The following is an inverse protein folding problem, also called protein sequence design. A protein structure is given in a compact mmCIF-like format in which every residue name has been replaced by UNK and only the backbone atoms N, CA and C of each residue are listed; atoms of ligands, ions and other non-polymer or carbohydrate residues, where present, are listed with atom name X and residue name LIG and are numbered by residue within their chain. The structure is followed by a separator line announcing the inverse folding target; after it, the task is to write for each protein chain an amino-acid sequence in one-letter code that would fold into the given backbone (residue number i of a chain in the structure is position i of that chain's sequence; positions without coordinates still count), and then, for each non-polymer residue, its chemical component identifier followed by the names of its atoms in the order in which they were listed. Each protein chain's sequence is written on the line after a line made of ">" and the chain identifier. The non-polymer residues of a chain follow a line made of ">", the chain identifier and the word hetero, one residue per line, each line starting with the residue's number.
data_IF_841985317216
#
_entry.id   IF_841985317216
#
_cell.length_a   1.000
_cell.length_b   1.000
_cell.length_c   1.000
_cell.angle_alpha   90.00
_cell.angle_beta   90.00
_cell.angle_gamma   90.00
#
_symmetry.space_group_name_H-M   'P 1'
#
loop_
_entity.id
_entity.type
_entity.pdbx_description
1 polymer ?
#
# COMPACT_ATOMS: atom_id res chain seq x y z
N UNK A 1 -2.43 -3.22 38.04
CA UNK A 1 -2.10 -4.43 37.31
C UNK A 1 -2.71 -4.28 35.80
N UNK A 2 -2.21 -3.48 35.15
CA UNK A 2 -2.68 -3.58 33.94
C UNK A 2 -2.40 -5.10 32.73
N UNK A 3 -3.76 -5.88 32.67
CA UNK A 3 -3.54 -7.13 32.19
C UNK A 3 -2.90 -6.56 30.09
N UNK A 4 -2.12 -6.65 30.53
CA UNK A 4 -1.43 -7.07 29.06
C UNK A 4 -2.75 -7.69 27.91
N UNK A 5 -3.74 -7.34 27.14
CA UNK A 5 -4.45 -8.24 26.51
C UNK A 5 -3.14 -8.73 25.32
N UNK A 6 -3.67 -9.95 25.17
CA UNK A 6 -2.94 -10.37 24.26
C UNK A 6 -3.39 -10.24 22.77
N UNK A 7 -2.96 -10.16 21.69
CA UNK A 7 -3.59 -9.67 20.47
C UNK A 7 -4.17 -11.41 20.04
N UNK A 8 -5.60 -11.14 19.97
CA UNK A 8 -5.90 -12.81 19.24
C UNK A 8 -5.36 -13.05 18.19
N UNK A 9 -5.00 -14.61 17.63
CA UNK A 9 -4.23 -15.12 17.00
C UNK A 9 -5.78 -16.16 16.08
N UNK A 10 -5.59 -16.11 14.68
CA UNK A 10 -6.21 -16.77 14.06
C UNK A 10 -5.27 -18.17 12.88
N UNK A 11 -6.26 -18.77 13.31
CA UNK A 11 -5.69 -20.16 12.54
C UNK A 11 -5.91 -20.39 10.73
N UNK A 12 -6.96 -19.47 10.71
CA UNK A 12 -7.15 -19.32 9.00
C UNK A 12 -7.69 -17.47 8.65
N UNK A 13 -8.32 -17.54 7.49
CA UNK A 13 -8.49 -16.19 6.69
C UNK A 13 -9.62 -16.19 7.49
N UNK A 14 -10.31 -16.93 7.24
CA UNK A 14 -12.31 -17.19 7.74
C UNK A 14 -12.17 -16.25 9.21
N UNK A 15 -11.54 -17.09 10.38
CA UNK A 15 -11.74 -16.57 11.64
C UNK A 15 -11.30 -15.15 11.95
N UNK A 16 -10.35 -14.39 11.15
CA UNK A 16 -10.01 -13.43 11.12
C UNK A 16 -10.71 -11.98 10.50
N UNK A 17 -11.19 -12.59 9.24
CA UNK A 17 -12.41 -11.61 8.51
C UNK A 17 -13.75 -11.82 9.18
N UNK A 18 -14.25 -12.70 10.04
CA UNK A 18 -15.47 -12.60 10.84
C UNK A 18 -14.99 -11.51 11.88
N UNK A 19 -13.76 -11.82 12.51
CA UNK A 19 -13.47 -10.69 13.82
C UNK A 19 -13.53 -9.60 13.50
N UNK A 20 -12.24 -9.54 12.26
CA UNK A 20 -12.04 -7.84 11.83
C UNK A 20 -13.64 -7.19 11.78
N UNK A 21 -14.88 -7.30 10.83
CA UNK A 21 -15.57 -7.23 10.78
C UNK A 21 -16.52 -6.49 11.65
N UNK A 22 -16.16 -6.97 12.68
CA UNK A 22 -16.69 -6.61 14.46
C UNK A 22 -15.78 -5.40 15.11
N UNK A 23 -15.12 -5.40 14.05
CA UNK A 23 -13.63 -4.07 15.13
C UNK A 23 -14.25 -2.55 14.45
N UNK A 24 -13.49 -1.53 15.56
CA UNK A 24 -14.37 -0.37 15.41
C UNK A 24 -13.07 -0.01 14.82
N UNK A 25 -11.68 -0.63 14.27
CA UNK A 25 -10.21 0.22 14.56
C UNK A 25 -10.12 -1.13 13.12
N UNK A 26 -9.17 -0.81 12.07
CA UNK A 26 -8.58 -1.89 11.07
C UNK A 26 -7.01 -2.78 11.58
N UNK A 27 -7.26 -3.77 11.45
CA UNK A 27 -6.12 -4.38 11.79
C UNK A 27 -5.46 -5.29 10.49
N UNK A 28 -4.38 -5.67 10.45
CA UNK A 28 -3.61 -6.37 9.57
C UNK A 28 -3.39 -7.60 10.20
N UNK A 29 -3.43 -8.71 9.79
CA UNK A 29 -2.77 -9.66 9.97
C UNK A 29 -1.77 -10.69 9.24
N UNK A 30 -0.71 -11.11 9.92
CA UNK A 30 0.33 -11.51 9.56
C UNK A 30 0.99 -12.71 10.72
N UNK A 31 0.87 -13.84 10.23
CA UNK A 31 1.86 -15.05 10.80
C UNK A 31 0.65 -15.46 11.65
N UNK A 32 -0.44 -14.75 11.46
CA UNK A 32 -1.54 -15.00 12.41
C UNK A 32 -2.07 -14.17 13.78
N UNK A 33 -1.30 -13.37 13.82
CA UNK A 33 -1.11 -11.78 15.00
C UNK A 33 -1.79 -10.67 13.98
N UNK A 34 -2.48 -10.33 14.62
CA UNK A 34 -2.96 -8.95 14.63
C UNK A 34 -2.18 -7.53 15.07
N UNK A 35 -2.93 -6.63 14.41
CA UNK A 35 -1.56 -5.25 14.45
C UNK A 35 -2.40 -4.56 13.99
N UNK A 36 -3.18 -3.43 15.12
CA UNK A 36 -4.13 -2.57 14.89
C UNK A 36 -3.47 -1.43 14.25
N UNK A 37 -4.31 -0.77 13.20
CA UNK A 37 -3.58 0.61 12.52
C UNK A 37 -3.51 1.74 13.06
N UNK A 38 -2.82 2.54 13.14
CA UNK A 38 -2.68 3.60 13.60
C UNK A 38 -3.07 5.16 12.95
N UNK A 39 -3.93 6.36 12.86
CA UNK A 39 -3.83 7.00 12.08
C UNK A 39 -3.02 7.46 11.38
N UNK A 40 -2.85 8.28 10.25
CA UNK A 40 -2.01 8.56 9.62
C UNK A 40 -2.09 10.04 9.41
N UNK A 41 -0.95 11.01 9.39
CA UNK A 41 -0.77 12.90 9.30
C UNK A 41 -1.18 12.81 7.98
N UNK A 42 -1.60 14.46 8.00
CA UNK A 42 -1.64 15.31 6.56
C UNK A 42 -1.18 15.13 5.59
N UNK A 43 0.40 14.90 5.79
CA UNK A 43 1.31 14.52 4.60
C UNK A 43 1.16 13.22 4.11
N UNK A 44 1.05 12.78 4.79
CA UNK A 44 0.83 10.95 4.38
C UNK A 44 -0.41 10.77 3.61
N UNK A 45 -1.74 11.21 4.09
CA UNK A 45 -2.96 11.45 3.24
C UNK A 45 -3.15 12.18 2.22
N UNK A 46 -2.60 13.73 1.84
CA UNK A 46 -2.01 13.75 0.42
C UNK A 46 -1.67 13.19 -0.43
N UNK A 47 -0.50 12.38 -0.01
CA UNK A 47 0.42 12.01 -1.18
C UNK A 47 -0.42 10.60 -1.52
N UNK A 48 -0.99 9.54 0.21
CA UNK A 48 -2.17 8.63 -0.77
C UNK A 48 -3.22 8.87 -1.47
N UNK A 49 -3.87 10.72 -1.66
CA UNK A 49 -4.39 10.80 -2.00
C UNK A 49 -4.50 11.26 -3.29
N UNK A 50 -3.09 11.94 -3.68
CA UNK A 50 -2.33 12.29 -4.89
C UNK A 50 -2.30 11.23 -5.65
N UNK A 51 -1.68 10.21 -5.41
CA UNK A 51 -1.17 8.99 -6.04
C UNK A 51 -2.26 8.27 -6.41
N UNK A 52 -3.90 7.89 -5.44
CA UNK A 52 -4.75 7.49 -5.93
C UNK A 52 -5.88 8.27 -7.25
N UNK A 53 -5.38 9.63 -6.90
CA UNK A 53 -5.79 10.15 -8.59
C UNK A 53 -5.60 10.14 -9.48
N UNK A 54 -4.03 10.48 -9.46
CA UNK A 54 -3.59 9.89 -10.57
C UNK A 54 -3.67 8.68 -11.49
N UNK A 55 -3.15 7.56 -10.36
CA UNK A 55 -3.69 6.44 -11.26
C UNK A 55 -5.32 6.14 -11.65
N UNK A 56 -6.05 6.70 -10.92
CA UNK A 56 -7.37 6.77 -11.42
C UNK A 56 -7.45 7.23 -12.71
N UNK A 57 -6.90 8.32 -13.10
CA UNK A 57 -7.17 9.25 -14.18
C UNK A 57 -6.41 8.18 -15.42
N UNK A 58 -4.87 8.11 -14.69
CA UNK A 58 -4.12 7.42 -16.13
C UNK A 58 -4.80 5.51 -16.45
N UNK A 59 -5.86 5.39 -15.51
CA UNK A 59 -5.78 4.21 -16.21
C UNK A 59 -7.74 4.11 -16.20
N UNK A 60 -7.89 4.79 -16.45
CA UNK A 60 -9.67 5.43 -17.05
C UNK A 60 -9.94 4.59 -18.37
N UNK A 61 -11.06 3.85 -17.98
CA UNK A 61 -11.37 3.33 -19.79
C UNK A 61 -10.45 1.52 -19.41
N UNK A 62 -9.45 1.41 -18.90
CA UNK A 62 -8.96 0.36 -19.04
C UNK A 62 -9.63 -1.03 -17.93
N UNK A 63 -9.33 -2.16 -18.35
CA UNK A 63 -9.80 -3.14 -17.34
C UNK A 63 -9.33 -3.04 -15.65
N UNK A 64 -8.99 -2.03 -15.17
CA UNK A 64 -7.96 -1.87 -14.09
C UNK A 64 -8.92 -1.23 -12.98
N UNK A 65 -8.95 -1.57 -11.61
CA UNK A 65 -9.52 -0.44 -10.37
C UNK A 65 -7.92 -0.28 -9.71
N UNK A 66 -8.28 0.98 -9.10
CA UNK A 66 -7.70 1.22 -7.93
C UNK A 66 -8.05 1.31 -6.53
N UNK A 67 -7.70 1.09 -5.71
CA UNK A 67 -7.92 1.11 -4.40
C UNK A 67 -7.19 1.66 -3.60
N UNK A 68 -7.75 2.40 -2.43
CA UNK A 68 -6.64 3.66 -1.68
C UNK A 68 -7.56 2.79 -0.30
N UNK A 69 -6.38 3.00 0.71
CA UNK A 69 -6.50 2.42 2.30
C UNK A 69 -7.54 1.61 2.67
N UNK A 70 -8.77 1.72 2.90
CA UNK A 70 -9.88 0.57 3.56
C UNK A 70 -9.84 -0.23 3.05
N UNK A 71 -9.66 -0.87 1.90
CA UNK A 71 -9.81 -2.13 1.23
C UNK A 71 -8.32 -2.97 1.76
N UNK A 72 -8.69 -4.41 2.04
CA UNK A 72 -7.50 -5.29 2.26
C UNK A 72 -7.20 -6.27 1.34
N UNK A 73 -5.84 -6.32 1.28
CA UNK A 73 -5.40 -7.00 0.44
C UNK A 73 -4.55 -8.79 1.02
N UNK A 74 -5.39 -9.24 0.62
CA UNK A 74 -5.04 -11.30 1.38
C UNK A 74 -3.60 -11.11 0.23
N UNK A 75 -2.83 -11.66 1.27
CA UNK A 75 -1.13 -12.15 0.44
C UNK A 75 -1.28 -13.86 0.27
N UNK A 76 -1.45 -14.67 1.62
CA UNK A 76 -1.82 -15.95 1.01
C UNK A 76 -3.06 -16.88 1.47
N UNK A 77 -3.07 -18.06 1.71
CA UNK A 77 -4.16 -18.92 1.68
C UNK A 77 -3.99 -18.94 2.91
N UNK A 78 -3.38 -18.70 3.69
CA UNK A 78 -3.14 -18.81 5.32
C UNK A 78 -3.78 -17.77 6.07
N UNK A 79 -4.27 -16.77 5.21
CA UNK A 79 -5.12 -15.65 5.68
C UNK A 79 -4.10 -14.43 6.35
N UNK A 80 -2.66 -14.11 5.83
CA UNK A 80 -2.04 -12.67 5.95
C UNK A 80 -2.87 -12.09 5.36
N UNK A 81 -2.98 -10.82 5.41
CA UNK A 81 -4.23 -9.50 4.79
C UNK A 81 -3.28 -8.44 5.97
N UNK A 82 -3.21 -7.43 4.95
CA UNK A 82 -2.21 -6.10 4.98
C UNK A 82 -3.68 -4.86 4.03
N UNK A 83 -3.49 -3.58 4.73
CA UNK A 83 -3.88 -2.66 4.13
C UNK A 83 -3.07 -1.83 3.27
N UNK A 84 -2.73 -2.18 1.99
CA UNK A 84 -1.52 -0.84 1.67
C UNK A 84 -2.56 0.24 1.23
N UNK A 85 -1.68 1.32 1.28
CA UNK A 85 -2.13 2.81 0.99
C UNK A 85 -2.75 3.27 -0.29
N UNK A 86 -2.06 2.74 -1.52
CA UNK A 86 -2.79 2.52 -2.78
C UNK A 86 -2.14 1.24 -3.34
N UNK A 87 -3.12 0.49 -3.87
CA UNK A 87 -3.02 -0.62 -4.77
C UNK A 87 -4.16 -0.55 -6.29
N UNK A 88 -3.19 -1.06 -6.68
CA UNK A 88 -4.02 -1.58 -8.62
C UNK A 88 -4.06 -2.86 -8.84
N UNK A 89 -5.47 -3.36 -9.23
CA UNK A 89 -5.47 -4.60 -10.14
C UNK A 89 -6.30 -4.61 -11.54
N UNK A 90 -5.77 -5.38 -12.04
CA UNK A 90 -6.60 -5.48 -13.56
C UNK A 90 -7.00 -6.79 -13.73
N UNK A 91 -6.84 -7.69 -12.57
CA UNK A 91 -7.56 -9.12 -12.29
C UNK A 91 -8.95 -9.15 -12.98
N UNK A 92 -9.29 -9.94 -13.54
CA UNK A 92 -11.37 -9.85 -13.41
C UNK A 92 -11.77 -10.82 -12.21
N UNK A 93 -10.70 -11.74 -11.48
CA UNK A 93 -11.32 -12.08 -10.10
C UNK A 93 -11.40 -11.41 -8.72
N UNK A 94 -10.71 -9.77 -9.19
CA UNK A 94 -10.64 -9.14 -8.46
C UNK A 94 -11.22 -7.88 -8.73
N UNK A 95 -12.32 -8.30 -9.60
CA UNK A 95 -13.19 -6.71 -9.84
C UNK A 95 -14.85 -7.24 -9.74
N UNK A 96 -14.98 -8.50 -8.84
CA UNK A 96 -16.39 -8.54 -8.30
C UNK A 96 -17.19 -7.51 -6.90
N UNK A 97 -17.79 -6.91 -7.57
CA UNK A 97 -18.05 -5.63 -6.45
C UNK A 97 -18.62 -5.83 -5.15
N UNK A 98 -19.69 -7.12 -5.48
CA UNK A 98 -20.60 -7.17 -4.38
C UNK A 98 -20.07 -8.36 -3.11
N UNK A 99 -19.20 -9.10 -3.65
CA UNK A 99 -18.86 -10.32 -2.40
C UNK A 99 -17.57 -10.48 -1.71
N UNK A 100 -16.91 -9.34 -2.49
CA UNK A 100 -14.81 -9.16 -2.33
C UNK A 100 -14.99 -8.22 -1.24
N UNK A 101 -14.66 -8.71 -0.39
CA UNK A 101 -13.87 -8.18 0.74
C UNK A 101 -12.41 -7.77 0.85
N UNK A 102 -11.56 -8.65 -0.62
CA UNK A 102 -10.00 -8.61 -0.18
C UNK A 102 -9.73 -8.22 -1.77
N UNK A 103 -8.67 -7.75 -1.78
CA UNK A 103 -8.00 -7.93 -3.73
C UNK A 103 -7.07 -9.07 -3.10
N UNK A 104 -6.75 -10.05 -4.17
CA UNK A 104 -5.81 -10.80 -4.25
C UNK A 104 -4.23 -10.62 -5.34
N UNK A 105 -4.59 -9.94 -6.50
CA UNK A 105 -3.75 -10.04 -7.71
C UNK A 105 -3.74 -8.71 -8.10
N UNK A 106 -3.12 -7.78 -7.40
CA UNK A 106 -2.39 -6.71 -7.35
C UNK A 106 -1.13 -6.74 -8.28
N UNK A 107 -1.13 -5.37 -9.24
CA UNK A 107 -0.05 -5.30 -10.20
C UNK A 107 0.95 -4.45 -9.84
N UNK A 108 0.62 -3.39 -8.92
CA UNK A 108 0.76 -2.49 -8.18
C UNK A 108 0.84 -2.03 -7.01
N UNK A 109 1.60 -2.13 -5.73
CA UNK A 109 1.01 -1.54 -4.40
C UNK A 109 2.17 -0.42 -4.45
N UNK A 110 1.43 1.00 -3.51
CA UNK A 110 2.42 1.62 -2.98
C UNK A 110 1.84 1.97 -1.58
N UNK A 111 3.16 2.10 -0.81
CA UNK A 111 3.17 2.78 0.59
C UNK A 111 3.52 4.26 0.52
N UNK A 112 3.02 4.92 1.89
CA UNK A 112 3.36 6.10 1.98
C UNK A 112 4.58 5.79 3.48
N UNK A 113 5.17 6.18 3.25
CA UNK A 113 6.23 5.98 4.44
C UNK A 113 6.43 6.89 5.68
N UNK A 114 6.24 6.21 6.88
CA UNK A 114 6.22 7.10 8.25
C UNK A 114 7.23 6.42 8.85
N UNK A 115 7.45 7.36 9.82
CA UNK A 115 9.05 7.29 10.95
C UNK A 115 8.63 6.45 11.85
N UNK A 116 7.28 5.49 11.37
CA UNK A 116 6.97 4.89 12.60
C UNK A 116 6.97 3.39 11.75
N UNK A 117 6.58 3.35 10.24
CA UNK A 117 6.47 2.10 9.57
C UNK A 117 7.77 1.90 8.33
N UNK A 118 8.03 3.17 8.39
CA UNK A 118 9.29 3.09 7.28
C UNK A 118 10.32 1.60 7.16
N UNK A 119 10.62 1.22 8.16
CA UNK A 119 11.60 0.14 8.22
C UNK A 119 10.72 -1.06 8.07
N UNK A 120 9.50 -1.48 8.56
CA UNK A 120 8.56 -2.37 8.36
C UNK A 120 7.87 -2.51 7.13
N UNK A 121 7.79 -1.58 6.21
CA UNK A 121 7.53 -1.16 4.92
C UNK A 121 8.73 -1.96 3.94
N UNK A 122 9.97 -1.30 4.31
CA UNK A 122 10.39 -1.25 3.51
C UNK A 122 11.27 -3.42 3.65
N UNK A 123 10.68 -3.71 4.54
CA UNK A 123 11.32 -4.95 4.87
C UNK A 123 10.61 -6.37 4.47
N UNK A 124 9.62 -6.28 5.81
CA UNK A 124 8.88 -7.62 6.53
C UNK A 124 7.27 -7.05 5.27
N UNK A 125 7.25 -6.38 4.88
CA UNK A 125 5.55 -5.94 4.01
C UNK A 125 6.72 -6.50 2.98
N UNK A 126 7.51 -5.89 2.16
CA UNK A 126 8.24 -6.06 1.14
C UNK A 126 8.66 -7.36 0.88
N UNK A 127 8.86 -7.99 1.45
CA UNK A 127 8.83 -9.74 1.93
C UNK A 127 7.45 -10.43 1.34
N UNK A 128 6.64 -10.08 2.01
CA UNK A 128 5.14 -10.32 1.87
C UNK A 128 4.47 -9.86 0.51
N UNK A 129 4.67 -9.08 0.10
CA UNK A 129 4.47 -8.36 -1.31
C UNK A 129 5.42 -9.03 -2.60
N UNK A 130 6.24 -9.39 -2.44
CA UNK A 130 7.00 -10.20 -3.38
C UNK A 130 6.57 -11.87 -3.26
N UNK A 131 5.89 -12.14 -2.42
CA UNK A 131 5.27 -13.46 -2.72
C UNK A 131 3.55 -13.71 -3.63
N UNK A 132 3.23 -12.22 -3.54
CA UNK A 132 1.98 -12.24 -4.77
C UNK A 132 3.13 -12.30 -5.71
N UNK A 133 2.09 -13.23 -6.96
CA UNK A 133 2.50 -14.02 -8.33
C UNK A 133 2.61 -12.60 -9.39
N UNK A 134 1.33 -12.04 -9.18
CA UNK A 134 0.75 -10.92 -10.19
C UNK A 134 1.48 -9.77 -9.80
N UNK A 135 2.41 -8.92 -8.68
CA UNK A 135 2.89 -8.19 -8.17
C UNK A 135 4.23 -8.19 -8.97
N UNK A 136 4.19 -6.87 -9.31
CA UNK A 136 5.33 -6.24 -9.99
C UNK A 136 6.10 -4.75 -10.34
N UNK A 137 5.47 -4.16 -8.99
CA UNK A 137 5.83 -2.89 -9.09
C UNK A 137 5.48 -3.04 -7.41
N UNK A 138 6.64 -2.02 -6.74
CA UNK A 138 6.09 -2.05 -5.66
C UNK A 138 6.72 -0.36 -5.69
N UNK A 139 6.08 0.60 -5.02
CA UNK A 139 6.52 2.23 -4.49
C UNK A 139 6.27 2.41 -3.40
N UNK A 140 7.41 2.97 -2.87
CA UNK A 140 7.72 3.95 -1.56
C UNK A 140 7.74 5.12 -1.67
N UNK A 141 6.90 5.68 -0.77
CA UNK A 141 7.13 7.31 -0.95
C UNK A 141 7.51 8.01 0.12
N UNK A 142 8.30 8.56 0.20
CA UNK A 142 8.51 9.43 1.76
C UNK A 142 7.13 10.30 1.99
N UNK A 143 7.39 10.61 3.44
CA UNK A 143 6.47 11.95 3.76
C UNK A 143 6.90 13.01 3.99
N UNK A 144 8.23 13.22 4.68
CA UNK A 144 9.07 13.91 5.04
C UNK A 144 9.64 14.59 3.82
N UNK A 145 10.30 14.47 2.74
CA UNK A 145 10.90 14.78 1.60
C UNK A 145 10.52 14.16 0.62
N UNK A 146 10.19 14.61 -0.43
CA UNK A 146 9.98 14.73 -2.13
C UNK A 146 10.89 13.27 -2.58
N UNK A 147 10.40 12.64 -2.60
CA UNK A 147 11.24 11.06 -3.10
C UNK A 147 10.31 10.05 -3.01
N UNK A 148 10.86 8.85 -3.96
CA UNK A 148 10.15 7.61 -3.92
C UNK A 148 10.89 6.78 -4.40
N UNK A 149 11.38 5.54 -3.92
CA UNK A 149 12.10 4.02 -4.32
C UNK A 149 10.71 3.52 -5.10
N UNK A 150 11.05 3.47 -5.92
CA UNK A 150 10.02 2.30 -7.15
C UNK A 150 11.02 0.56 -7.08
N UNK A 151 10.53 -0.27 -6.77
CA UNK A 151 10.98 -1.92 -6.81
C UNK A 151 9.84 -2.11 -8.09
N UNK A 152 10.41 -2.76 -9.01
CA UNK A 152 10.13 -3.58 -10.59
C UNK A 152 10.73 -4.67 -10.37
N UNK A 153 10.23 -5.64 -10.97
CA UNK A 153 10.41 -6.88 -11.48
C UNK A 153 10.90 -7.05 -13.18
N UNK A 154 11.87 -6.88 -13.41
CA UNK A 154 12.36 -7.04 -14.64
C UNK A 154 12.25 -8.29 -15.72
N UNK A 155 12.40 -8.09 -17.03
CA UNK A 155 12.33 -9.47 -17.59
C UNK A 155 12.79 -10.92 -17.00
N UNK A 156 13.54 -10.56 -16.14
CA UNK A 156 14.48 -11.97 -15.31
C UNK A 156 13.64 -12.41 -14.22
N UNK A 157 12.71 -11.40 -13.90
CA UNK A 157 11.76 -11.72 -12.71
C UNK A 157 12.85 -10.88 -11.10
N UNK A 158 13.55 -10.49 -11.89
CA UNK A 158 14.54 -9.54 -10.25
C UNK A 158 13.80 -8.95 -9.79
N UNK A 159 13.50 -8.09 -8.88
CA UNK A 159 13.43 -7.27 -8.45
C UNK A 159 14.92 -6.06 -8.25
N UNK A 160 13.99 -4.96 -9.24
CA UNK A 160 15.16 -3.55 -9.32
C UNK A 160 15.07 -2.72 -8.38
N UNK A 161 15.36 -1.88 -7.88
CA UNK A 161 15.12 -0.37 -7.56
C UNK A 161 16.01 0.85 -8.04
N UNK A 162 14.52 1.45 -8.32
CA UNK A 162 14.96 2.93 -8.97
C UNK A 162 14.76 3.71 -7.57
N UNK A 163 15.67 4.38 -7.42
CA UNK A 163 14.87 6.21 -6.89
C UNK A 163 14.99 6.95 -7.42
N UNK A 164 14.18 7.88 -6.81
CA UNK A 164 12.98 9.01 -7.94
C UNK A 164 12.96 10.30 -6.96
N UNK A 165 13.65 11.19 -7.60
CA UNK A 165 13.13 12.53 -6.74
C UNK A 165 11.87 13.20 -7.71
N UNK A 166 11.71 14.23 -7.33
CA UNK A 166 10.91 14.99 -7.53
C UNK A 166 10.74 15.51 -9.28
N UNK A 167 11.95 15.78 -9.57
CA UNK A 167 12.34 15.92 -11.46
C UNK A 167 12.04 14.81 -12.16
N UNK A 168 11.91 13.63 -11.32
CA UNK A 168 11.65 12.31 -12.06
C UNK A 168 10.68 12.38 -12.40
N UNK A 169 10.21 10.82 -13.42
CA UNK A 169 8.80 10.79 -13.70
C UNK A 169 8.77 8.99 -13.32
N UNK A 170 7.87 8.15 -12.94
CA UNK A 170 8.08 6.81 -12.90
C UNK A 170 7.49 6.75 -14.27
N UNK A 171 8.07 5.51 -14.73
CA UNK A 171 7.76 5.20 -16.35
C UNK A 171 7.31 3.69 -16.06
N UNK A 172 6.31 3.17 -16.41
CA UNK A 172 5.25 1.71 -16.06
C UNK A 172 5.12 1.96 -17.66
N UNK A 173 5.14 0.93 -18.21
CA UNK A 173 4.40 0.89 -19.91
C UNK A 173 2.89 0.66 -19.24
N UNK A 174 2.28 0.17 -18.71
CA UNK A 174 0.85 -0.24 -18.33
C UNK A 174 0.03 0.97 -17.67
N UNK A 175 0.26 1.90 -17.63
CA UNK A 175 0.01 3.45 -17.14
C UNK A 175 -0.23 4.08 -18.74
N UNK A 176 0.79 3.81 -19.96
CA UNK A 176 0.48 4.29 -21.02
C UNK A 176 1.50 5.77 -21.14
N UNK A 177 1.57 6.56 -19.78
CA UNK A 177 2.14 7.66 -20.28
C UNK A 177 3.25 7.54 -18.41
N UNK A 178 4.06 8.63 -18.79
CA UNK A 178 4.91 8.87 -17.67
C UNK A 178 4.26 9.43 -16.42
N UNK A 179 4.21 9.10 -14.88
CA UNK A 179 4.06 9.76 -14.29
C UNK A 179 5.04 10.73 -13.48
N UNK A 180 4.66 11.92 -13.60
CA UNK A 180 5.96 13.05 -12.56
C UNK A 180 5.66 12.89 -11.60
N UNK A 181 6.99 12.61 -10.80
CA UNK A 181 7.13 12.03 -8.99
C UNK A 181 6.21 13.43 -8.60
N UNK A 182 6.72 14.31 -9.24
CA UNK A 182 6.03 16.11 -8.45
C UNK A 182 4.43 15.91 -8.14
N UNK A 183 3.64 15.01 -8.82
CA UNK A 183 2.43 15.06 -8.41
C UNK A 183 2.28 14.47 -7.40
N UNK A 184 2.79 13.67 -6.90
CA UNK A 184 2.28 12.43 -5.41
C UNK A 184 2.51 13.94 -4.73
N UNK A 185 3.24 14.77 -4.61
CA UNK A 185 3.94 16.17 -3.28
C UNK A 185 2.80 16.99 -3.34
N UNK A 186 1.59 17.20 -4.02
CA UNK A 186 0.78 18.29 -4.57
C UNK A 186 0.05 18.66 -3.26
N UNK A 187 0.26 19.80 -2.75
CA UNK A 187 0.10 19.92 -1.25
C UNK A 187 0.22 19.45 -0.28
N UNK A 188 1.42 19.22 -0.37
CA UNK A 188 2.41 18.92 0.77
C UNK A 188 3.73 19.84 1.44
N UNK A 189 3.59 20.17 2.06
CA UNK A 189 4.54 21.44 2.65
C UNK A 189 5.42 20.47 3.71
N UNK A 190 6.61 20.42 3.08
CA UNK A 190 7.92 20.41 3.47
C UNK A 190 8.37 20.63 4.44
N UNK A 191 8.14 22.40 4.80
CA UNK A 191 8.65 23.01 5.62
C UNK A 191 8.87 22.52 7.07
N UNK A 192 10.00 22.92 7.84
CA UNK A 192 10.18 22.23 8.97
C UNK A 192 9.58 22.91 10.22
N UNK A 193 8.93 22.04 11.02
CA UNK A 193 7.90 23.04 12.13
C UNK A 193 9.26 24.45 12.85
N UNK A 194 8.46 25.09 13.21
CA UNK A 194 9.04 26.81 14.22
C UNK A 194 9.70 25.65 15.51
N UNK A 195 11.16 25.89 15.31
CA UNK A 195 11.26 25.90 16.80
C UNK A 195 10.21 25.89 17.98
N UNK A 196 9.95 24.92 18.85
CA UNK A 196 9.41 25.38 20.10
C UNK A 196 9.85 27.01 20.70
N UNK A 197 8.64 28.18 21.25
CA UNK A 197 9.17 29.28 21.48
C UNK A 197 9.53 29.04 23.40
#
# INVERSE_FOLDING_TARGET
>A
MSAVMSSPRFADAQAYLAWEELQSERHESVDGEVYAMTGALAPHNFISGNAYVWLRQALRGSPCSVFIDSHKLRINAQGDFLYPDVMVTCDSRDRRPEEQRFISHPWLIAEVLSDSTAAYDRGRKFELYRSIATLTHYLLIEQDRPHADLFFKNEQGQWVLQALTADDAIEIERLGQPWPVATLFEEVDFTPPAPPA
#
